data_IF_389301790624
#
_entry.id   IF_389301790624
#
_cell.length_a   1.000
_cell.length_b   1.000
_cell.length_c   1.000
_cell.angle_alpha   90.00
_cell.angle_beta   90.00
_cell.angle_gamma   90.00
#
_symmetry.space_group_name_H-M   'P 1'
#
loop_
_entity.id
_entity.type
_entity.pdbx_description
1 polymer ?
#
# COMPACT_ATOMS: atom_id res chain seq x y z
N UNK A 1 -26.95 8.77 14.81
CA UNK A 1 -26.52 9.27 15.29
C UNK A 1 -26.84 10.61 14.40
N UNK A 2 -26.73 11.64 14.69
CA UNK A 2 -26.62 12.95 14.27
C UNK A 2 -25.24 13.47 13.85
N UNK A 3 -25.02 13.32 12.57
CA UNK A 3 -23.67 13.65 11.48
C UNK A 3 -23.49 14.64 12.26
N UNK A 4 -21.78 14.38 12.92
CA UNK A 4 -21.26 16.27 13.07
C UNK A 4 -20.83 16.69 12.08
N UNK A 5 -21.90 17.95 11.38
CA UNK A 5 -21.14 18.86 10.64
C UNK A 5 -19.96 18.89 10.18
N UNK A 6 -19.36 19.08 10.58
CA UNK A 6 -17.59 19.22 10.82
C UNK A 6 -17.25 17.87 9.60
N UNK A 7 -16.34 18.66 8.33
CA UNK A 7 -15.79 17.49 7.83
C UNK A 7 -14.67 17.05 7.97
N UNK A 8 -14.16 15.93 8.39
CA UNK A 8 -12.59 15.59 8.69
C UNK A 8 -11.67 15.17 7.15
N UNK A 9 -10.98 15.83 6.90
CA UNK A 9 -10.29 15.77 6.27
C UNK A 9 -8.82 15.17 6.73
N UNK A 10 -8.55 13.99 5.99
CA UNK A 10 -6.89 13.11 7.12
C UNK A 10 -6.17 13.38 5.95
N UNK A 11 -4.74 13.42 6.78
CA UNK A 11 -3.55 13.23 6.20
C UNK A 11 -3.05 12.07 5.67
N UNK A 12 -2.74 11.69 4.26
CA UNK A 12 -2.77 10.31 3.80
C UNK A 12 -1.52 9.70 3.74
N UNK A 13 -0.93 9.03 4.38
CA UNK A 13 0.43 8.28 3.88
C UNK A 13 -0.12 6.84 2.50
N UNK A 14 0.56 7.44 1.66
CA UNK A 14 0.84 7.06 -0.08
C UNK A 14 1.85 6.54 -0.53
N UNK A 15 1.96 5.42 -1.00
CA UNK A 15 3.08 4.83 -1.84
C UNK A 15 3.06 3.41 -1.98
N UNK A 16 3.93 2.79 -2.25
CA UNK A 16 3.98 1.50 -2.21
C UNK A 16 3.50 0.36 -1.30
N UNK A 17 3.05 -0.73 -1.36
CA UNK A 17 3.16 -1.69 -0.67
C UNK A 17 4.69 -2.31 -0.09
N UNK A 18 4.57 -2.51 0.64
CA UNK A 18 6.05 -3.21 1.01
C UNK A 18 7.07 -1.83 1.60
N UNK A 19 6.70 -0.48 1.72
CA UNK A 19 7.76 0.48 1.16
C UNK A 19 7.65 0.76 3.01
N UNK A 20 7.40 -0.01 3.84
CA UNK A 20 7.33 0.38 5.71
C UNK A 20 6.37 1.42 6.14
N UNK A 21 5.17 1.38 5.50
CA UNK A 21 4.08 2.05 5.98
C UNK A 21 3.50 1.40 7.15
N UNK A 22 3.59 0.35 7.60
CA UNK A 22 2.95 -0.06 8.48
C UNK A 22 3.85 0.21 9.69
N UNK A 23 5.53 -0.11 9.92
CA UNK A 23 5.90 0.66 10.75
C UNK A 23 5.83 2.03 11.32
N UNK A 24 5.80 2.76 9.89
CA UNK A 24 5.67 4.23 10.17
C UNK A 24 4.37 4.89 10.52
N UNK A 25 3.42 3.96 10.35
CA UNK A 25 1.53 4.12 10.93
C UNK A 25 1.99 3.69 12.53
N UNK A 26 2.43 2.43 12.69
CA UNK A 26 2.88 2.10 13.91
C UNK A 26 2.94 3.66 14.52
N UNK A 27 4.44 3.57 14.78
CA UNK A 27 5.13 4.98 14.84
C UNK A 27 4.23 6.32 15.44
N UNK A 28 3.41 6.53 14.51
CA UNK A 28 2.66 7.73 14.52
C UNK A 28 1.45 7.44 15.69
N UNK A 29 0.56 6.04 15.23
CA UNK A 29 -0.77 5.75 16.21
C UNK A 29 0.12 5.57 17.68
N UNK A 30 1.47 6.10 17.70
CA UNK A 30 2.37 5.93 19.47
C UNK A 30 1.71 7.50 19.72
N UNK A 31 1.16 8.48 19.28
CA UNK A 31 1.14 9.50 19.78
C UNK A 31 0.12 10.04 20.12
N UNK A 32 -0.21 10.70 21.32
CA UNK A 32 -1.36 11.21 22.00
C UNK A 32 -2.76 11.59 21.36
N UNK A 33 -2.13 12.65 19.84
CA UNK A 33 -2.93 13.44 19.36
C UNK A 33 -3.72 12.60 18.26
N UNK A 34 -2.85 11.51 17.83
CA UNK A 34 -2.99 11.23 16.13
C UNK A 34 -3.60 9.96 16.27
N UNK A 35 -4.47 9.59 15.45
CA UNK A 35 -5.15 8.26 14.80
C UNK A 35 -5.10 7.90 13.53
N UNK A 36 -4.40 6.48 13.14
CA UNK A 36 -4.01 6.28 11.85
C UNK A 36 -4.90 4.95 11.27
N UNK A 37 -5.66 5.09 10.63
CA UNK A 37 -6.57 4.36 9.98
C UNK A 37 -5.93 3.54 8.73
N UNK A 38 -6.23 2.51 8.41
CA UNK A 38 -6.19 1.54 7.17
C UNK A 38 -7.44 1.17 6.45
N UNK A 39 -7.62 0.67 5.18
CA UNK A 39 -8.73 0.48 4.71
C UNK A 39 -9.55 1.32 3.70
N UNK A 40 -9.21 2.57 3.31
CA UNK A 40 -9.50 3.34 2.65
C UNK A 40 -9.90 3.26 1.14
N UNK A 41 -8.53 2.42 0.92
CA UNK A 41 -8.93 2.28 -0.56
C UNK A 41 -9.68 1.96 -1.52
N UNK A 42 -10.94 0.89 -0.83
CA UNK A 42 -12.11 1.24 -1.38
C UNK A 42 -12.45 2.43 -2.14
N UNK A 43 -12.80 3.40 -1.40
CA UNK A 43 -12.91 4.59 -2.02
C UNK A 43 -12.79 5.01 -3.01
N UNK A 44 -11.35 5.36 -3.34
CA UNK A 44 -10.79 5.51 -4.73
C UNK A 44 -11.44 4.91 -5.52
N UNK A 45 -11.47 4.01 -5.49
CA UNK A 45 -11.92 2.36 -6.35
C UNK A 45 -13.21 2.62 -6.77
N UNK A 46 -13.81 3.65 -6.26
CA UNK A 46 -15.42 4.37 -7.19
C UNK A 46 -15.60 5.17 -7.50
N UNK A 47 -14.11 5.62 -8.23
CA UNK A 47 -13.93 6.75 -8.84
C UNK A 47 -12.91 6.67 -10.33
N UNK A 48 -13.48 7.22 -11.12
CA UNK A 48 -12.40 7.16 -12.48
C UNK A 48 -12.00 8.08 -12.65
N UNK A 49 -11.22 8.30 -13.84
CA UNK A 49 -10.31 8.73 -13.76
C UNK A 49 -10.11 10.50 -14.08
N UNK A 50 -11.76 10.68 -14.00
CA UNK A 50 -12.32 12.10 -14.33
C UNK A 50 -12.77 12.51 -13.44
N UNK A 51 -12.87 11.77 -12.03
CA UNK A 51 -13.86 12.09 -11.02
C UNK A 51 -15.12 11.35 -10.86
N UNK A 52 -15.46 10.49 -11.99
CA UNK A 52 -17.07 10.16 -12.08
C UNK A 52 -17.30 9.20 -11.33
N UNK A 53 -18.01 8.57 -10.47
CA UNK A 53 -18.85 7.39 -9.56
C UNK A 53 -18.85 6.60 -9.94
N UNK A 54 -18.45 5.36 -10.32
CA UNK A 54 -18.98 4.30 -10.71
C UNK A 54 -20.20 3.67 -10.50
N UNK A 55 -21.16 3.16 -11.39
CA UNK A 55 -23.17 2.94 -11.01
C UNK A 55 -22.78 2.10 -9.94
N UNK A 56 -22.42 1.74 -9.06
CA UNK A 56 -22.29 1.05 -7.90
C UNK A 56 -21.44 1.25 -6.66
N UNK A 57 -21.66 2.64 -5.80
CA UNK A 57 -21.11 2.47 -5.12
C UNK A 57 -22.06 2.25 -3.49
N UNK A 58 -22.21 0.83 -3.08
CA UNK A 58 -22.89 0.84 -1.94
C UNK A 58 -22.59 -0.29 -0.98
N UNK A 59 -22.34 0.97 0.17
CA UNK A 59 -21.70 0.80 1.53
C UNK A 59 -22.48 -0.48 2.28
N UNK A 60 -23.99 -0.16 2.02
CA UNK A 60 -24.36 -1.33 3.24
C UNK A 60 -25.59 -2.30 2.42
N UNK A 61 -26.01 -2.08 0.74
CA UNK A 61 -26.85 -3.40 0.51
C UNK A 61 -26.67 -3.11 -0.76
N UNK A 62 -26.81 -3.94 -1.28
CA UNK A 62 -26.67 -3.70 -2.89
C UNK A 62 -27.75 -4.38 -4.20
N UNK A 63 -28.82 -3.25 -3.41
CA UNK A 63 -30.19 -3.08 -4.43
C UNK A 63 -30.85 -1.85 -4.28
N UNK A 64 -30.27 -0.50 -3.99
CA UNK A 64 -31.01 0.71 -4.61
C UNK A 64 -30.50 1.81 -6.03
N UNK A 65 -31.11 1.63 -6.89
CA UNK A 65 -30.89 2.00 -8.10
C UNK A 65 -30.58 3.70 -8.13
N UNK A 66 -29.75 4.09 -7.02
CA UNK A 66 -29.21 5.85 -6.88
C UNK A 66 -27.75 5.72 -7.59
N UNK A 67 -27.85 6.67 -8.71
CA UNK A 67 -26.17 6.40 -9.29
C UNK A 67 -25.68 7.72 -7.59
N UNK A 68 -24.49 6.78 -7.32
CA UNK A 68 -23.66 7.79 -6.38
C UNK A 68 -23.09 8.71 -6.56
N UNK A 69 -22.78 9.87 -5.89
CA UNK A 69 -22.38 11.01 -6.15
C UNK A 69 -21.11 10.65 -5.29
N UNK A 70 -20.04 12.02 -6.06
CA UNK A 70 -18.84 12.30 -4.90
C UNK A 70 -19.44 12.48 -3.43
N UNK A 71 -20.48 13.09 -3.49
CA UNK A 71 -20.94 13.44 -2.44
C UNK A 71 -21.26 12.34 -1.34
N UNK A 72 -22.10 11.73 -1.86
CA UNK A 72 -22.35 10.27 -0.90
C UNK A 72 -20.95 9.23 -0.39
N UNK A 73 -19.96 9.60 -1.12
CA UNK A 73 -19.02 9.03 -0.69
C UNK A 73 -18.36 9.85 0.60
N UNK A 74 -18.44 11.00 -0.15
CA UNK A 74 -17.79 11.93 1.20
C UNK A 74 -18.65 11.81 2.43
N UNK A 75 -19.61 11.92 2.18
CA UNK A 75 -20.61 11.71 3.43
C UNK A 75 -20.20 10.47 4.41
N UNK A 76 -19.80 9.34 3.42
CA UNK A 76 -20.02 8.12 4.27
C UNK A 76 -18.32 8.08 5.08
N UNK A 77 -17.51 8.76 3.95
CA UNK A 77 -15.81 8.76 4.35
C UNK A 77 -16.04 9.50 5.68
N UNK A 78 -16.93 10.64 5.99
CA UNK A 78 -16.77 11.67 7.25
C UNK A 78 -17.41 10.83 8.37
N UNK A 79 -17.98 9.80 8.16
CA UNK A 79 -18.84 8.81 9.48
C UNK A 79 -17.70 8.40 10.22
N UNK A 80 -16.93 7.77 8.63
CA UNK A 80 -15.89 6.35 9.12
C UNK A 80 -15.25 7.31 10.30
N UNK A 81 -14.38 8.78 9.13
CA UNK A 81 -13.76 9.47 9.64
C UNK A 81 -13.74 9.80 11.28
N UNK A 82 -14.77 10.37 11.78
CA UNK A 82 -15.36 10.74 13.06
C UNK A 82 -15.21 9.65 13.94
N UNK A 83 -15.60 8.01 13.73
CA UNK A 83 -15.22 7.08 14.46
C UNK A 83 -13.72 6.72 14.28
N UNK A 84 -12.88 7.02 13.46
CA UNK A 84 -11.71 6.95 13.71
C UNK A 84 -10.74 7.73 14.36
N UNK A 85 -10.81 8.46 13.74
CA UNK A 85 -10.57 9.96 14.75
C UNK A 85 -10.69 10.04 16.13
N UNK A 86 -11.59 9.79 16.72
CA UNK A 86 -12.48 10.08 18.04
C UNK A 86 -12.29 11.08 18.87
N UNK A 87 -11.12 11.21 19.47
CA UNK A 87 -11.08 12.56 20.11
C UNK A 87 -9.99 13.29 19.82
N UNK A 88 -9.06 12.61 18.92
CA UNK A 88 -7.39 12.95 18.83
C UNK A 88 -7.94 13.69 17.67
N UNK A 89 -6.31 15.08 17.60
CA UNK A 89 -6.67 15.91 16.57
C UNK A 89 -6.29 15.44 14.65
N UNK A 90 -5.57 14.79 14.64
CA UNK A 90 -5.24 14.27 13.66
C UNK A 90 -5.86 12.89 13.23
N UNK A 91 -6.93 12.47 12.34
CA UNK A 91 -6.60 11.85 11.54
C UNK A 91 -5.64 11.12 10.10
N UNK A 92 -4.71 9.72 10.25
CA UNK A 92 -4.16 9.75 9.54
C UNK A 92 -4.62 8.39 8.65
N UNK A 93 -4.34 8.34 7.26
CA UNK A 93 -4.88 7.14 6.63
C UNK A 93 -3.90 6.45 5.51
N UNK A 94 -3.67 5.19 5.19
CA UNK A 94 -2.65 4.58 4.70
C UNK A 94 -3.47 4.47 2.65
N UNK A 95 -2.65 4.72 1.84
CA UNK A 95 -3.61 4.17 0.60
C UNK A 95 -2.12 4.10 -0.03
N UNK A 96 -2.59 2.69 -0.60
CA UNK A 96 -1.32 2.21 -1.56
C UNK A 96 -1.60 2.35 -3.00
N UNK A 97 -3.24 2.54 -3.82
CA UNK A 97 -3.16 2.29 -4.61
C UNK A 97 -4.90 2.99 -5.13
N UNK A 98 -4.79 3.90 -6.38
CA UNK A 98 -5.43 4.99 -6.80
C UNK A 98 -5.68 6.02 -6.10
N UNK A 99 -4.71 6.49 -5.46
CA UNK A 99 -4.14 7.69 -4.48
C UNK A 99 -4.02 8.92 -5.43
N UNK A 100 -4.36 8.94 -6.45
CA UNK A 100 -3.94 10.42 -7.92
C UNK A 100 -5.43 10.50 -7.44
N UNK A 101 -6.36 9.63 -7.03
CA UNK A 101 -7.99 9.56 -6.98
C UNK A 101 -8.62 10.92 -6.03
N UNK A 102 -7.68 10.56 -4.88
CA UNK A 102 -7.57 11.61 -3.66
C UNK A 102 -8.46 12.81 -3.30
N UNK A 103 -7.73 13.50 -4.48
CA UNK A 103 -8.41 14.91 -4.71
C UNK A 103 -9.77 15.04 -4.84
N UNK A 104 -10.34 14.28 -5.83
CA UNK A 104 -11.74 13.84 -6.24
C UNK A 104 -12.63 14.11 -5.12
N UNK A 105 -12.03 13.62 -3.83
CA UNK A 105 -12.63 13.40 -2.27
C UNK A 105 -12.37 14.45 -1.41
N UNK A 106 -11.11 14.60 -1.31
CA UNK A 106 -10.43 15.81 -0.33
C UNK A 106 -9.61 16.38 -1.38
N UNK A 107 -9.80 17.69 -1.55
CA UNK A 107 -9.30 19.10 -2.46
C UNK A 107 -8.45 19.31 -1.61
N UNK A 108 -8.32 19.54 -0.38
CA UNK A 108 -7.46 20.34 0.77
C UNK A 108 -6.46 19.11 1.35
N UNK A 109 -6.56 18.15 1.08
CA UNK A 109 -5.38 16.48 1.35
C UNK A 109 -4.29 16.79 2.12
N UNK A 110 -3.49 16.88 3.13
CA UNK A 110 -1.76 16.51 2.85
C UNK A 110 -1.50 15.19 2.53
N UNK A 111 -0.31 14.58 2.44
CA UNK A 111 0.37 14.02 1.81
C UNK A 111 1.49 13.40 2.36
N UNK A 112 1.92 12.52 2.50
CA UNK A 112 3.25 11.82 2.77
C UNK A 112 3.55 10.66 1.92
N UNK A 113 4.22 10.60 1.22
CA UNK A 113 4.94 9.92 0.22
C UNK A 113 5.90 9.12 0.40
N UNK A 114 5.48 7.89 1.10
CA UNK A 114 6.84 7.17 1.40
C UNK A 114 6.60 6.00 0.87
N UNK A 115 8.74 6.77 0.09
CA UNK A 115 9.36 5.86 -0.73
C UNK A 115 10.30 4.71 -0.41
N UNK A 116 10.53 3.60 -1.23
CA UNK A 116 11.85 3.10 -0.46
C UNK A 116 12.27 1.93 -1.90
N UNK A 117 13.42 1.67 -1.39
CA UNK A 117 14.31 0.95 -2.43
C UNK A 117 13.33 0.09 -3.28
N UNK A 118 13.25 -0.28 -4.88
CA UNK A 118 12.28 -0.91 -4.97
C UNK A 118 12.87 -2.46 -5.19
N UNK A 119 14.95 -2.79 -4.96
CA UNK A 119 15.07 -3.91 -5.19
C UNK A 119 14.77 -4.45 -3.52
N UNK A 120 14.11 -4.21 -2.39
CA UNK A 120 13.76 -4.75 -1.11
C UNK A 120 12.34 -4.41 -1.38
N UNK A 121 11.74 -3.88 -1.90
CA UNK A 121 10.70 -4.16 -2.39
C UNK A 121 9.87 -5.70 -2.69
N UNK A 122 11.07 -5.70 -4.06
CA UNK A 122 11.34 -6.77 -4.71
C UNK A 122 11.51 -8.34 -4.12
N UNK A 123 12.28 -8.06 -2.92
CA UNK A 123 11.95 -9.03 -2.09
C UNK A 123 11.01 -9.63 -1.34
N UNK A 124 10.31 -8.96 -0.60
CA UNK A 124 9.12 -8.98 -0.37
C UNK A 124 8.30 -9.66 -1.33
N UNK A 125 7.80 -9.13 -2.55
CA UNK A 125 6.73 -9.32 -3.78
C UNK A 125 7.06 -10.95 -3.73
N UNK A 126 8.13 -10.96 -3.81
CA UNK A 126 8.76 -12.46 -4.25
C UNK A 126 8.32 -13.70 -2.81
N UNK A 127 8.50 -13.40 -1.56
CA UNK A 127 8.55 -14.15 -0.40
C UNK A 127 7.03 -14.15 -0.31
N UNK A 128 6.39 -13.16 -0.07
CA UNK A 128 4.99 -13.25 -0.20
C UNK A 128 4.10 -13.87 -1.41
N UNK A 129 4.76 -14.45 -2.51
CA UNK A 129 4.20 -15.10 -3.85
C UNK A 129 3.39 -13.72 -4.59
N UNK A 130 3.68 -12.76 -4.66
CA UNK A 130 2.88 -11.74 -5.30
C UNK A 130 3.58 -11.37 -6.81
N UNK A 131 4.93 -11.83 -6.81
CA UNK A 131 5.25 -12.27 -8.00
C UNK A 131 6.28 -13.78 -8.07
N UNK A 132 6.45 -14.01 -9.27
CA UNK A 132 7.20 -15.08 -9.70
C UNK A 132 8.74 -15.21 -9.83
N UNK A 133 9.05 -13.95 -10.11
CA UNK A 133 10.67 -13.04 -10.75
C UNK A 133 10.59 -11.79 -10.45
N UNK A 134 11.91 -12.03 -10.02
CA UNK A 134 12.53 -10.57 -9.95
C UNK A 134 12.43 -9.26 -10.75
N UNK A 135 12.16 -10.06 -12.07
CA UNK A 135 11.74 -8.74 -13.12
C UNK A 135 10.58 -8.52 -13.17
N UNK A 136 9.17 -9.15 -12.17
CA UNK A 136 8.38 -8.25 -12.46
C UNK A 136 7.93 -7.84 -10.81
N UNK A 137 8.30 -8.77 -9.84
CA UNK A 137 8.62 -8.24 -8.78
C UNK A 137 8.72 -6.24 -7.75
N UNK A 138 9.23 -5.72 -8.97
CA UNK A 138 8.94 -4.16 -8.19
C UNK A 138 7.62 -3.50 -9.19
N UNK A 139 6.86 -4.48 -10.11
CA UNK A 139 5.73 -3.53 -10.85
C UNK A 139 4.65 -2.87 -9.55
N UNK A 140 4.69 -3.48 -8.74
CA UNK A 140 3.60 -2.89 -7.86
C UNK A 140 4.08 -1.62 -6.81
N UNK A 141 5.84 -0.90 -6.76
CA UNK A 141 6.21 -0.22 -6.74
C UNK A 141 6.34 0.71 -8.06
N UNK A 142 6.29 0.34 -9.18
CA UNK A 142 6.45 1.11 -10.45
C UNK A 142 5.30 1.82 -10.53
N UNK A 143 3.59 1.31 -10.00
CA UNK A 143 2.67 1.42 -9.97
C UNK A 143 2.64 2.65 -9.23
N UNK A 144 2.76 2.73 -8.02
CA UNK A 144 2.65 3.75 -7.16
C UNK A 144 3.44 4.44 -7.39
N UNK A 145 4.65 4.71 -8.10
CA UNK A 145 5.40 5.87 -8.71
C UNK A 145 5.04 6.44 -9.26
N UNK A 146 3.89 5.71 -10.54
CA UNK A 146 3.21 6.78 -11.49
C UNK A 146 2.09 7.39 -11.26
N UNK A 147 1.46 6.32 -10.31
CA UNK A 147 0.34 7.33 -9.52
C UNK A 147 1.13 8.22 -8.58
N UNK A 148 2.25 8.52 -8.16
CA UNK A 148 2.54 9.56 -7.38
C UNK A 148 3.24 10.82 -8.47
N UNK A 149 3.05 10.40 -9.68
CA UNK A 149 3.72 11.55 -10.37
C UNK A 149 2.55 11.82 -10.98
N UNK A 150 1.65 11.35 -10.80
CA UNK A 150 -0.07 11.97 -11.50
C UNK A 150 -0.28 12.71 -10.65
N UNK A 151 -0.46 12.33 -9.55
CA UNK A 151 -1.01 13.03 -8.10
C UNK A 151 0.05 14.51 -7.73
N UNK A 152 1.33 14.03 -7.66
CA UNK A 152 2.58 15.30 -7.47
C UNK A 152 2.63 16.60 -8.20
N UNK A 153 1.68 16.15 -9.66
CA UNK A 153 2.02 17.15 -10.33
C UNK A 153 0.32 18.12 -10.24
N UNK A 154 -0.28 17.39 -9.62
CA UNK A 154 -1.51 18.55 -9.66
C UNK A 154 -2.25 18.91 -8.10
N UNK A 155 -1.03 18.67 -6.70
CA UNK A 155 -1.26 19.22 -5.65
C UNK A 155 -0.28 20.63 -5.59
N UNK A 156 -0.39 21.09 -4.79
CA UNK A 156 0.27 21.85 -4.16
C UNK A 156 1.68 21.77 -3.27
N UNK A 157 2.67 21.92 -3.83
CA UNK A 157 4.03 21.70 -2.97
C UNK A 157 4.19 21.80 -1.77
N UNK A 158 3.32 22.59 -0.81
CA UNK A 158 3.29 22.70 0.62
C UNK A 158 2.25 21.56 0.89
N UNK A 159 1.23 20.94 0.21
CA UNK A 159 0.65 19.82 0.80
C UNK A 159 1.07 18.66 0.79
N UNK A 160 2.71 18.14 0.37
CA UNK A 160 3.35 16.95 0.67
C UNK A 160 4.44 16.91 1.23
N UNK A 161 5.05 15.70 1.77
CA UNK A 161 6.71 15.56 2.09
C UNK A 161 6.70 14.34 1.34
N UNK A 162 8.02 14.51 0.88
CA UNK A 162 8.58 12.73 0.33
C UNK A 162 9.29 12.42 2.33
N UNK A 163 9.23 11.27 2.28
CA UNK A 163 9.15 10.14 3.44
C UNK A 163 10.68 9.30 2.29
N UNK A 164 12.08 9.56 2.76
CA UNK A 164 12.55 7.79 2.43
C UNK A 164 12.63 7.12 3.32
N UNK A 165 12.33 5.71 3.06
CA UNK A 165 12.19 4.72 3.80
C UNK A 165 13.72 4.44 4.60
N UNK A 166 14.86 4.59 3.96
CA UNK A 166 15.90 4.30 4.72
C UNK A 166 16.60 5.05 5.45
N UNK A 167 16.21 6.89 5.33
CA UNK A 167 16.27 7.75 6.15
C UNK A 167 15.64 7.34 7.54
N UNK A 168 14.41 7.14 7.65
CA UNK A 168 13.28 7.02 8.04
C UNK A 168 14.02 5.45 9.57
N UNK A 169 14.47 4.65 8.76
CA UNK A 169 14.96 3.25 9.36
C UNK A 169 16.11 3.71 10.18
N UNK A 170 16.78 4.59 9.60
CA UNK A 170 18.60 5.34 10.18
C UNK A 170 18.07 6.67 10.92
N UNK A 171 17.37 7.60 10.96
CA UNK A 171 17.09 8.42 11.51
C UNK A 171 15.67 8.67 11.80
N UNK A 172 15.31 7.89 12.82
CA UNK A 172 13.73 8.07 12.72
C UNK A 172 13.32 9.33 13.74
N UNK A 173 14.00 9.41 14.96
CA UNK A 173 13.91 10.92 15.23
C UNK A 173 13.61 11.73 14.55
N UNK A 174 14.60 12.06 13.76
CA UNK A 174 14.42 13.52 13.02
C UNK A 174 13.40 13.24 11.40
N UNK A 175 13.30 12.09 11.43
CA UNK A 175 12.03 12.06 10.17
C UNK A 175 10.85 11.99 11.16
N UNK A 176 10.54 11.68 11.73
CA UNK A 176 9.65 12.01 12.86
C UNK A 176 9.26 13.26 13.43
N UNK A 177 10.30 14.13 13.47
CA UNK A 177 10.29 15.58 13.86
C UNK A 177 9.79 16.12 12.64
N UNK A 178 10.51 16.07 11.35
CA UNK A 178 9.47 16.49 10.43
C UNK A 178 7.98 16.09 10.22
N UNK A 179 7.98 14.98 9.84
CA UNK A 179 6.64 14.63 9.84
C UNK A 179 5.83 15.17 10.90
N UNK A 180 6.09 15.79 12.26
CA UNK A 180 4.99 16.48 13.15
C UNK A 180 5.44 17.42 12.59
N UNK A 181 5.91 18.03 12.74
CA UNK A 181 5.76 19.30 11.77
C UNK A 181 5.06 19.66 10.77
N UNK A 182 5.32 18.66 9.77
CA UNK A 182 4.07 19.24 8.62
C UNK A 182 2.94 18.69 8.83
N UNK A 183 2.74 18.16 9.67
CA UNK A 183 1.22 17.68 9.94
C UNK A 183 0.46 18.63 11.18
N UNK A 184 1.24 19.30 11.66
CA UNK A 184 1.09 20.54 12.85
C UNK A 184 0.81 20.01 14.02
N UNK A 185 1.49 19.04 14.88
CA UNK A 185 1.65 18.78 16.17
C UNK A 185 3.13 18.57 16.60
N UNK A 186 3.42 18.82 17.81
CA UNK A 186 4.32 18.40 18.37
C UNK A 186 5.31 17.10 18.32
N UNK A 187 6.72 16.66 18.18
CA UNK A 187 6.75 15.71 18.65
C UNK A 187 6.97 15.10 19.91
N UNK A 188 6.87 13.78 20.10
CA UNK A 188 7.12 12.74 21.62
C UNK A 188 7.78 11.30 21.32
N UNK A 189 7.95 11.47 22.15
CA UNK A 189 8.69 10.11 22.63
C UNK A 189 8.30 8.82 22.33
N UNK A 190 6.78 8.97 22.91
CA UNK A 190 5.69 8.00 22.65
C UNK A 190 5.25 7.85 21.13
N UNK A 191 5.54 8.52 20.23
CA UNK A 191 5.68 7.62 19.23
C UNK A 191 6.78 6.24 18.88
N UNK A 192 7.40 5.77 19.96
CA UNK A 192 7.93 4.41 20.11
C UNK A 192 7.42 3.25 21.29
N UNK A 193 6.13 4.08 21.68
CA UNK A 193 5.70 3.20 22.20
C UNK A 193 4.94 2.00 21.57
N UNK A 194 4.81 1.42 20.56
CA UNK A 194 4.29 0.38 20.01
C UNK A 194 5.51 -0.36 20.71
N UNK A 195 6.62 -0.44 20.36
CA UNK A 195 7.60 -1.33 20.85
C UNK A 195 7.09 -2.26 22.23
N UNK A 196 6.43 -1.79 22.94
CA UNK A 196 6.13 -2.20 24.28
C UNK A 196 4.72 -2.86 23.95
N UNK A 197 4.05 -2.86 22.74
CA UNK A 197 2.28 -3.21 22.82
C UNK A 197 2.73 -4.87 21.47
N UNK A 198 3.56 -4.50 20.86
CA UNK A 198 3.98 -5.30 19.48
C UNK A 198 5.29 -5.94 19.19
N UNK A 199 5.41 -6.81 18.47
CA UNK A 199 6.45 -7.62 18.53
C UNK A 199 7.83 -6.45 17.34
N UNK A 200 6.93 -5.70 16.95
CA UNK A 200 7.89 -4.66 16.13
C UNK A 200 9.20 -4.24 17.24
N UNK A 201 10.01 -4.05 16.63
CA UNK A 201 11.29 -3.45 17.45
C UNK A 201 11.20 -1.51 16.81
N UNK A 202 11.99 -1.15 17.72
CA UNK A 202 12.52 0.45 17.10
C UNK A 202 14.00 -0.13 15.47
N UNK A 203 13.19 1.56 14.95
CA UNK A 203 13.34 0.99 13.75
C UNK A 203 15.20 1.19 13.66
N UNK A 204 15.73 0.27 12.81
CA UNK A 204 17.20 -0.06 12.58
C UNK A 204 17.82 -0.09 10.93
N UNK A 205 18.76 0.87 11.05
CA UNK A 205 19.61 1.26 9.79
C UNK A 205 19.96 -0.87 9.05
N UNK A 206 19.86 -1.70 9.50
CA UNK A 206 19.66 -2.78 9.26
C UNK A 206 18.21 -3.43 8.53
N UNK A 207 17.53 -2.79 8.33
CA UNK A 207 16.48 -2.76 7.57
C UNK A 207 16.20 -1.98 6.49
N UNK A 208 17.39 -0.93 6.02
CA UNK A 208 17.72 -0.55 4.71
C UNK A 208 18.48 -1.36 3.87
N UNK A 209 18.29 -1.13 2.37
CA UNK A 209 19.32 -1.71 1.79
C UNK A 209 19.48 -3.49 1.43
N UNK A 210 18.87 -4.06 2.11
CA UNK A 210 18.94 -5.37 2.39
C UNK A 210 19.09 -6.59 0.99
N UNK A 211 18.78 -6.07 -0.10
CA UNK A 211 19.07 -6.55 -1.23
C UNK A 211 20.33 -6.51 -1.64
N UNK A 212 21.07 -5.77 -0.98
CA UNK A 212 22.74 -5.69 -1.38
C UNK A 212 23.12 -7.02 -0.58
N UNK A 213 22.66 -7.79 0.59
CA UNK A 213 23.23 -9.04 1.14
C UNK A 213 22.25 -10.06 0.82
N UNK A 214 20.87 -9.78 0.36
CA UNK A 214 20.05 -10.95 -0.30
C UNK A 214 19.39 -11.18 -1.03
N UNK A 215 19.92 -10.37 -2.25
CA UNK A 215 19.37 -10.93 -3.55
C UNK A 215 21.13 -11.47 -4.43
N UNK A 216 20.84 -12.02 -4.96
CA UNK A 216 22.16 -12.42 -6.41
C UNK A 216 22.07 -11.75 -7.46
N UNK A 217 23.13 -11.57 -7.25
CA UNK A 217 23.66 -10.67 -8.99
C UNK A 217 22.47 -10.73 -10.03
N UNK A 218 22.30 -11.91 -10.24
CA UNK A 218 21.26 -11.84 -11.33
C UNK A 218 19.85 -11.76 -11.29
N UNK A 219 19.64 -11.33 -10.06
CA UNK A 219 17.88 -11.00 -9.46
C UNK A 219 18.09 -9.64 -9.13
N UNK A 220 19.38 -9.21 -8.64
CA UNK A 220 19.29 -7.38 -8.60
C UNK A 220 19.43 -7.03 -10.28
N UNK A 221 20.15 -7.27 -11.34
CA UNK A 221 19.90 -7.10 -12.77
C UNK A 221 18.42 -7.31 -13.11
N UNK A 222 17.98 -8.74 -13.23
CA UNK A 222 16.58 -8.01 -13.13
C UNK A 222 15.64 -7.56 -12.84
N UNK A 223 15.93 -7.18 -11.39
CA UNK A 223 15.04 -5.96 -10.94
C UNK A 223 15.66 -4.60 -11.79
N UNK A 224 16.81 -4.60 -11.56
CA UNK A 224 17.29 -3.25 -12.19
C UNK A 224 16.80 -3.15 -13.82
N UNK A 225 17.22 -4.36 -14.82
CA UNK A 225 16.64 -3.96 -15.93
C UNK A 225 14.95 -3.31 -16.12
N UNK A 226 14.06 -4.01 -15.20
CA UNK A 226 13.00 -3.15 -14.89
C UNK A 226 13.05 -1.55 -14.78
N UNK A 227 13.21 -1.29 -13.56
CA UNK A 227 13.42 -0.01 -12.90
C UNK A 227 14.64 0.64 -13.14
N UNK A 228 15.06 0.34 -14.05
CA UNK A 228 17.14 1.43 -13.90
C UNK A 228 16.51 2.88 -14.24
N UNK A 229 15.07 3.03 -15.11
CA UNK A 229 15.22 4.80 -15.40
C UNK A 229 14.50 5.27 -14.29
N UNK A 230 13.97 4.68 -13.13
CA UNK A 230 13.17 4.77 -12.00
C UNK A 230 14.03 5.21 -10.60
N UNK A 231 15.09 4.15 -10.30
CA UNK A 231 16.16 4.24 -9.82
C UNK A 231 16.52 6.04 -9.71
N UNK A 232 17.33 5.97 -10.92
CA UNK A 232 17.95 7.36 -10.85
C UNK A 232 16.61 8.52 -10.86
N UNK A 233 16.00 8.36 -11.60
CA UNK A 233 15.00 9.66 -10.85
C UNK A 233 14.66 9.91 -9.73
N UNK A 234 14.48 8.78 -8.82
CA UNK A 234 14.02 8.59 -7.20
C UNK A 234 15.57 8.38 -6.52
N UNK A 235 16.51 9.07 -6.84
CA UNK A 235 17.75 8.69 -6.51
C UNK A 235 18.65 7.92 -5.36
N UNK A 236 18.08 6.95 -6.30
CA UNK A 236 18.82 5.39 -5.41
C UNK A 236 20.12 4.98 -6.89
N UNK A 237 21.15 4.75 -6.14
CA UNK A 237 22.40 4.86 -7.14
C UNK A 237 22.00 2.91 -7.78
N UNK A 238 22.47 3.22 -8.74
CA UNK A 238 22.17 1.52 -9.55
C UNK A 238 23.49 0.69 -8.68
N UNK A 239 23.29 -0.77 -9.26
CA UNK A 239 24.32 -1.49 -8.86
C UNK A 239 25.72 -1.66 -9.91
N UNK A 240 26.49 -2.21 -9.79
CA UNK A 240 27.85 -2.00 -10.46
C UNK A 240 27.60 -2.92 -11.38
N UNK A 241 26.22 -3.50 -11.50
CA UNK A 241 26.15 -4.83 -12.35
C UNK A 241 25.29 -4.43 -13.93
N UNK A 242 25.99 -4.40 -15.35
CA UNK A 242 25.16 -4.52 -16.46
C UNK A 242 24.02 -4.95 -16.55
N UNK A 243 23.33 -3.54 -16.71
CA UNK A 243 22.23 -3.84 -17.20
C UNK A 243 21.45 -5.42 -18.24
N UNK A 244 20.58 -6.22 -17.94
CA UNK A 244 20.47 -7.14 -18.80
C UNK A 244 19.53 -6.08 -19.87
N UNK A 245 19.31 -6.91 -20.97
CA UNK A 245 18.67 -6.67 -22.07
C UNK A 245 17.12 -7.54 -22.17
N UNK A 246 16.29 -7.22 -21.66
CA UNK A 246 14.77 -8.50 -21.50
C UNK A 246 14.21 -8.09 -22.79
N UNK A 247 14.61 -8.88 -23.79
CA UNK A 247 13.94 -9.13 -25.21
C UNK A 247 13.56 -10.43 -25.22
N UNK A 248 12.62 -10.82 -26.46
CA UNK A 248 12.41 -11.95 -27.23
C UNK A 248 11.87 -13.24 -26.01
N UNK A 249 12.69 -14.17 -26.16
CA UNK A 249 12.70 -15.76 -25.66
C UNK A 249 12.84 -15.66 -23.91
N UNK A 250 14.00 -14.40 -23.54
CA UNK A 250 14.21 -13.83 -22.08
C UNK A 250 13.11 -13.32 -21.74
N UNK A 251 12.22 -12.65 -22.49
CA UNK A 251 10.80 -11.94 -21.48
C UNK A 251 9.91 -12.95 -21.88
N UNK A 252 9.79 -13.74 -22.55
CA UNK A 252 8.99 -14.94 -22.89
C UNK A 252 8.85 -15.88 -21.56
N UNK A 253 9.79 -16.13 -20.88
CA UNK A 253 10.52 -17.03 -20.13
C UNK A 253 10.20 -16.80 -18.64
N UNK A 254 10.49 -15.91 -18.50
CA UNK A 254 10.14 -14.39 -17.22
C UNK A 254 8.63 -14.40 -16.93
N UNK A 255 8.04 -14.36 -18.29
CA UNK A 255 6.47 -13.72 -17.89
C UNK A 255 5.92 -15.75 -17.78
N UNK A 256 6.68 -16.19 -18.01
CA UNK A 256 6.09 -17.67 -17.83
C UNK A 256 6.65 -18.02 -16.18
N UNK A 257 7.67 -18.03 -16.01
CA UNK A 257 8.03 -18.04 -14.43
C UNK A 257 7.53 -17.38 -13.72
N UNK A 258 6.98 -16.01 -13.96
CA UNK A 258 6.37 -15.37 -12.95
C UNK A 258 4.98 -15.48 -12.59
N UNK A 259 3.86 -16.53 -14.38
CA UNK A 259 2.86 -16.75 -13.93
C UNK A 259 2.90 -18.34 -13.14
N UNK A 260 3.55 -19.07 -13.43
CA UNK A 260 3.66 -20.01 -13.05
C UNK A 260 4.02 -20.41 -11.34
N UNK A 261 4.97 -18.81 -10.72
CA UNK A 261 5.44 -18.89 -9.35
C UNK A 261 3.80 -18.24 -8.10
N UNK A 262 3.24 -17.76 -9.19
CA UNK A 262 2.15 -16.34 -8.70
C UNK A 262 0.74 -18.04 -8.40
N UNK A 263 1.01 -18.51 -9.38
CA UNK A 263 0.32 -20.19 -9.38
C UNK A 263 0.28 -20.90 -8.28
N UNK A 264 1.60 -21.60 -8.44
CA UNK A 264 1.90 -21.87 -7.18
C UNK A 264 2.16 -21.56 -6.28
N UNK A 265 2.45 -20.78 -5.42
CA UNK A 265 1.95 -20.18 -4.56
C UNK A 265 0.62 -19.82 -3.87
N UNK A 266 -0.39 -19.36 -4.97
CA UNK A 266 -1.82 -19.30 -4.78
C UNK A 266 -2.62 -21.09 -4.26
N UNK A 267 -1.92 -22.08 -4.92
CA UNK A 267 -1.99 -23.52 -5.01
C UNK A 267 -1.53 -24.06 -3.39
N UNK A 268 -0.31 -23.39 -3.27
CA UNK A 268 0.20 -23.66 -1.82
C UNK A 268 -0.87 -22.97 -0.63
N UNK A 269 -1.01 -21.58 -0.79
CA UNK A 269 -1.99 -21.37 -0.11
C UNK A 269 -3.36 -21.19 0.54
N UNK A 270 -4.26 -21.34 -0.81
CA UNK A 270 -5.51 -22.08 -0.80
C UNK A 270 -5.52 -23.64 -0.97
N UNK A 271 -4.99 -24.43 -1.51
CA UNK A 271 -4.94 -26.08 -2.31
C UNK A 271 -5.83 -25.74 -3.16
N UNK A 272 -4.90 -26.87 -3.84
CA UNK A 272 -5.56 -26.69 -5.35
C UNK A 272 -6.73 -27.05 -5.60
N UNK A 273 -7.70 -27.68 -5.23
CA UNK A 273 -9.42 -27.62 -5.32
C UNK A 273 -10.11 -25.79 -4.90
N UNK A 274 -9.82 -25.49 -3.92
CA UNK A 274 -10.25 -23.74 -3.72
C UNK A 274 -9.45 -22.97 -4.62
N UNK A 275 -8.25 -23.39 -5.40
CA UNK A 275 -7.43 -22.51 -6.29
C UNK A 275 -8.43 -22.79 -7.75
N UNK A 276 -9.24 -23.72 -7.82
CA UNK A 276 -9.53 -24.01 -9.35
C UNK A 276 -11.16 -23.50 -8.99
N UNK A 277 -11.50 -23.51 -7.91
CA UNK A 277 -12.76 -22.89 -7.80
C UNK A 277 -13.06 -21.44 -8.40
N UNK A 278 -11.90 -20.88 -7.51
CA UNK A 278 -12.11 -19.20 -7.88
C UNK A 278 -11.52 -19.07 -9.36
N UNK A 279 -10.53 -20.09 -9.83
CA UNK A 279 -9.96 -19.97 -11.00
C UNK A 279 -11.04 -19.92 -12.43
N UNK A 280 -11.77 -20.97 -12.19
CA UNK A 280 -13.03 -21.23 -12.88
C UNK A 280 -14.06 -20.46 -13.01
N UNK A 281 -14.14 -19.77 -11.50
CA UNK A 281 -15.49 -18.87 -11.27
C UNK A 281 -15.25 -17.62 -11.97
N UNK A 282 -13.63 -16.79 -12.00
CA UNK A 282 -13.11 -15.78 -12.38
C UNK A 282 -13.15 -15.93 -14.10
N UNK A 283 -12.87 -16.92 -14.97
CA UNK A 283 -12.97 -17.42 -16.08
C UNK A 283 -14.19 -17.15 -16.69
N UNK A 284 -15.52 -18.16 -16.01
CA UNK A 284 -16.46 -18.48 -16.54
C UNK A 284 -17.36 -17.18 -16.39
N UNK A 285 -17.31 -16.16 -15.44
CA UNK A 285 -17.88 -15.10 -15.07
C UNK A 285 -18.86 -15.84 -13.96
N UNK A 286 -19.51 -16.90 -13.17
CA UNK A 286 -19.73 -17.57 -12.34
C UNK A 286 -19.82 -16.75 -10.87
N UNK A 287 -20.59 -16.12 -10.60
CA UNK A 287 -20.89 -15.03 -9.38
C UNK A 287 -20.84 -16.09 -7.69
N UNK A 288 -21.57 -16.86 -8.02
CA UNK A 288 -21.72 -18.31 -7.21
C UNK A 288 -20.37 -19.10 -6.44
N UNK A 289 -19.55 -19.32 -7.99
CA UNK A 289 -18.39 -19.67 -7.45
C UNK A 289 -17.06 -18.46 -6.99
N UNK A 290 -17.24 -17.53 -7.41
CA UNK A 290 -16.46 -16.31 -7.07
C UNK A 290 -16.54 -16.09 -5.50
N UNK A 291 -18.25 -16.16 -5.30
CA UNK A 291 -18.49 -16.10 -3.87
C UNK A 291 -18.10 -17.06 -2.99
N UNK A 292 -18.82 -18.29 -3.12
CA UNK A 292 -17.85 -19.35 -2.54
C UNK A 292 -16.42 -19.33 -2.05
N UNK A 293 -15.53 -19.07 -3.53
CA UNK A 293 -14.27 -19.03 -3.22
C UNK A 293 -13.75 -17.83 -2.38
N UNK A 294 -14.75 -16.85 -2.21
CA UNK A 294 -14.13 -15.63 -1.45
C UNK A 294 -14.38 -15.78 0.09
N UNK A 295 -15.67 -16.15 0.34
CA UNK A 295 -15.95 -17.04 1.73
C UNK A 295 -15.42 -17.84 2.37
N UNK A 296 -14.66 -18.90 1.52
CA UNK A 296 -13.67 -19.92 1.83
C UNK A 296 -12.02 -19.21 2.05
N UNK A 297 -11.57 -18.40 1.40
CA UNK A 297 -10.45 -17.85 0.94
C UNK A 297 -10.48 -16.58 2.85
N UNK A 298 -11.19 -16.01 2.73
CA UNK A 298 -11.81 -15.24 4.20
C UNK A 298 -11.53 -16.23 5.34
N UNK A 299 -12.08 -17.00 5.31
CA UNK A 299 -11.84 -18.48 6.63
C UNK A 299 -10.65 -18.75 6.73
N UNK A 300 -9.71 -19.04 5.30
CA UNK A 300 -8.57 -19.61 5.53
C UNK A 300 -7.23 -17.98 5.94
N UNK A 301 -7.76 -16.76 5.21
CA UNK A 301 -6.98 -15.80 5.99
C UNK A 301 -7.01 -15.79 7.26
N UNK A 302 -8.46 -15.94 7.59
CA UNK A 302 -8.97 -15.11 8.97
C UNK A 302 -8.25 -16.24 10.05
N UNK A 303 -8.30 -17.63 9.94
CA UNK A 303 -7.47 -18.73 10.76
C UNK A 303 -5.99 -18.41 10.64
N UNK A 304 -5.15 -17.97 9.41
CA UNK A 304 -3.88 -17.15 8.96
C UNK A 304 -3.01 -16.47 10.12
N UNK A 305 -4.17 -15.01 10.26
CA UNK A 305 -4.49 -13.98 11.11
C UNK A 305 -4.28 -14.60 12.28
N UNK A 306 -5.39 -15.19 12.53
CA UNK A 306 -5.69 -15.38 14.16
C UNK A 306 -4.43 -16.46 14.80
N UNK A 307 -3.78 -17.60 13.84
CA UNK A 307 -2.53 -18.24 14.04
C UNK A 307 -1.70 -17.09 14.40
N UNK A 308 -0.67 -15.65 13.45
CA UNK A 308 -0.24 -15.38 13.46
C UNK A 308 -0.21 -14.20 15.15
N UNK A 309 -1.62 -13.80 15.08
CA UNK A 309 -2.09 -13.10 15.97
C UNK A 309 -1.45 -14.27 17.52
N UNK A 310 -1.84 -15.11 17.74
CA UNK A 310 -1.48 -16.38 18.97
C UNK A 310 0.44 -16.39 19.11
N UNK A 311 0.48 -15.99 17.99
CA UNK A 311 2.02 -15.98 18.48
C UNK A 311 2.87 -14.24 18.59
N UNK A 312 1.99 -13.55 18.06
CA UNK A 312 1.88 -11.99 19.00
C UNK A 312 1.33 -11.62 20.34
#
# INVERSE_FOLDING_TARGET
MKADPEFITPVFLVGARRSGTTLFRMCLNGHPDVSWDRGWEFAVNFIDDHGRVLKHFDAERPQTSRTSSIEDIRSYLNNKAHTARGKKKILGVTVHVGFEKIPYLYSDAKYIHLIRDPRDIAISSVKLGWSGSYYYAPDIWVAAEQEWEELSAVIDKRAWIELRYEDFVTHPEAELRRVCEFIGIDYTEKLFDYTKTTKYNYPKESLAYRWESQLRKDEVQLIESRVGGYLQKRGYQASQYPVLEIKGLKALELKIRNFAGIKARGIADEGLSLYMIGLLGRKLGLKSLIDLHDVKLRGIKQKHVEKLEKDY
#
